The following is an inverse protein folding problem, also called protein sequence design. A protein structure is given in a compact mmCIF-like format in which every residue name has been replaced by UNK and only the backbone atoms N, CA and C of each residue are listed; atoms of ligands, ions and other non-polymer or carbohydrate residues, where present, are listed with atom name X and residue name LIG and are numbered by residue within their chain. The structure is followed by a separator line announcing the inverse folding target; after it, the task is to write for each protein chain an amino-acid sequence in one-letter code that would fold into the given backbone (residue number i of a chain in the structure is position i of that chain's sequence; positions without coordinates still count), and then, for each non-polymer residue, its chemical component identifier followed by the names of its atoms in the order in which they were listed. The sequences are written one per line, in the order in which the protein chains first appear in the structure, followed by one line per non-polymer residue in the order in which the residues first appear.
data_IF_909998913710
#
_entry.id   IF_909998913710
#
_cell.length_a   1.000
_cell.length_b   1.000
_cell.length_c   1.000
_cell.angle_alpha   90.00
_cell.angle_beta   90.00
_cell.angle_gamma   90.00
#
_symmetry.space_group_name_H-M   'P 1'
#
loop_
_entity.id
_entity.type
_entity.pdbx_description
1 polymer ?
#
# COMPACT_ATOMS: atom_id res chain seq x y z
N UNK A 1 -6.69 11.32 -12.57
CA UNK A 1 -6.32 10.66 -13.54
C UNK A 1 -5.15 9.44 -12.71
N UNK A 2 -5.46 8.42 -13.91
CA UNK A 2 -5.45 7.15 -13.32
C UNK A 2 -3.40 7.10 -13.10
N UNK A 3 -3.05 6.59 -12.65
CA UNK A 3 -1.12 6.28 -12.11
C UNK A 3 -0.89 4.86 -13.06
N UNK A 4 -1.97 4.36 -13.20
CA UNK A 4 -1.53 3.12 -13.57
C UNK A 4 -1.22 2.81 -15.08
N UNK A 5 -0.54 1.98 -15.49
CA UNK A 5 0.46 2.21 -17.21
C UNK A 5 0.57 0.68 -17.91
N UNK A 6 1.17 1.06 -18.80
CA UNK A 6 1.65 -0.86 -19.25
C UNK A 6 2.44 -1.79 -18.52
N UNK A 7 2.97 -1.44 -17.58
CA UNK A 7 3.53 -2.42 -16.79
C UNK A 7 3.08 -2.60 -15.39
N UNK A 8 1.68 -2.02 -15.25
CA UNK A 8 1.10 -2.25 -13.87
C UNK A 8 0.25 -3.76 -14.23
N UNK A 9 0.62 -4.61 -12.98
CA UNK A 9 -0.07 -5.51 -13.27
C UNK A 9 -1.48 -5.66 -12.83
N UNK A 10 -1.87 -6.29 -14.01
CA UNK A 10 -4.04 -6.24 -14.48
C UNK A 10 -4.51 -7.17 -13.17
N UNK A 11 -4.01 -7.77 -12.45
CA UNK A 11 -4.03 -9.24 -11.27
C UNK A 11 -4.15 -7.73 -9.99
N UNK A 12 -2.86 -7.36 -9.72
CA UNK A 12 -3.30 -6.35 -8.98
C UNK A 12 -4.06 -5.17 -8.76
N UNK A 13 -4.29 -4.67 -10.25
CA UNK A 13 -5.73 -3.39 -10.36
C UNK A 13 -7.43 -4.35 -9.65
N UNK A 14 -7.16 -5.58 -10.20
CA UNK A 14 -8.25 -6.15 -9.91
C UNK A 14 -8.49 -6.38 -8.52
N UNK A 15 -7.51 -7.18 -7.87
CA UNK A 15 -7.70 -6.94 -6.22
C UNK A 15 -7.96 -5.67 -5.58
N UNK A 16 -7.32 -4.72 -5.50
CA UNK A 16 -8.06 -3.53 -5.26
C UNK A 16 -9.60 -3.39 -6.03
N UNK A 17 -10.11 -3.28 -7.29
CA UNK A 17 -11.07 -3.55 -7.21
C UNK A 17 -12.06 -4.42 -6.54
N UNK A 18 -11.98 -5.74 -6.62
CA UNK A 18 -12.62 -6.40 -5.75
C UNK A 18 -12.93 -6.17 -4.04
N UNK A 19 -11.81 -5.81 -3.60
CA UNK A 19 -11.58 -4.77 -2.18
C UNK A 19 -12.45 -4.13 -1.73
N UNK A 20 -12.88 -2.81 -2.86
CA UNK A 20 -13.32 -2.00 -2.87
C UNK A 20 -15.09 -2.26 -3.56
N UNK A 21 -14.97 -3.37 -3.74
CA UNK A 21 -16.88 -3.51 -4.11
C UNK A 21 -17.50 -3.94 -3.10
N UNK A 22 -16.75 -5.15 -2.16
CA UNK A 22 -17.14 -5.63 -0.90
C UNK A 22 -17.14 -4.58 0.34
N UNK A 23 -16.86 -3.36 0.04
CA UNK A 23 -16.50 -2.20 0.88
C UNK A 23 -15.49 -2.73 2.29
N UNK A 24 -14.41 -2.91 1.35
CA UNK A 24 -13.32 -4.06 2.42
C UNK A 24 -12.01 -2.71 2.19
N UNK A 25 -10.87 -2.99 2.66
CA UNK A 25 -9.79 -2.62 2.54
C UNK A 25 -8.92 -3.21 1.78
N UNK A 26 -7.88 -2.43 1.24
CA UNK A 26 -6.61 -2.85 0.25
C UNK A 26 -5.64 -2.73 1.10
N UNK A 27 -4.60 -3.26 1.02
CA UNK A 27 -2.70 -2.97 1.08
C UNK A 27 -2.05 -3.77 0.62
N UNK A 28 -1.01 -2.96 -0.52
CA UNK A 28 -0.17 -3.69 -1.33
C UNK A 28 0.63 -2.87 -2.22
N UNK A 29 1.51 -3.18 -3.11
CA UNK A 29 2.23 -3.11 -3.80
C UNK A 29 1.83 -2.11 -5.00
N UNK A 30 1.95 -1.47 -5.18
CA UNK A 30 1.43 -1.42 -7.05
C UNK A 30 2.62 -0.64 -8.04
N UNK A 31 2.46 -0.89 -8.96
CA UNK A 31 3.72 -0.29 -10.16
C UNK A 31 2.89 0.90 -10.70
N UNK A 32 3.30 2.19 -10.33
CA UNK A 32 2.43 3.49 -10.92
C UNK A 32 3.58 4.60 -11.74
N UNK A 33 2.95 5.29 -12.80
CA UNK A 33 3.38 5.88 -13.73
C UNK A 33 3.57 7.52 -13.53
N UNK A 34 4.60 8.19 -13.35
CA UNK A 34 4.90 9.32 -13.54
C UNK A 34 4.27 10.18 -14.78
N UNK A 35 3.78 11.77 -14.77
CA UNK A 35 3.08 12.20 -15.70
C UNK A 35 4.11 12.27 -17.19
N UNK A 36 5.36 12.07 -17.01
CA UNK A 36 6.46 11.45 -18.05
C UNK A 36 6.33 9.91 -18.57
N UNK A 37 6.04 9.24 -17.84
CA UNK A 37 5.82 7.77 -17.77
C UNK A 37 6.77 6.90 -17.01
N UNK A 38 7.25 7.66 -16.57
CA UNK A 38 8.82 6.97 -15.69
C UNK A 38 8.18 6.14 -14.48
N UNK A 39 8.23 5.03 -14.54
CA UNK A 39 7.44 3.74 -13.83
C UNK A 39 8.38 4.05 -12.10
N UNK A 40 7.50 4.17 -11.28
CA UNK A 40 7.60 3.76 -10.18
C UNK A 40 7.11 2.84 -9.10
N UNK A 41 7.56 2.10 -7.51
CA UNK A 41 6.77 1.77 -6.77
C UNK A 41 5.84 2.33 -6.14
N UNK A 42 4.55 2.34 -5.84
CA UNK A 42 3.58 2.64 -4.83
C UNK A 42 3.51 1.54 -3.33
N UNK A 43 3.63 1.71 -2.31
CA UNK A 43 2.65 1.13 -1.01
C UNK A 43 1.16 2.14 -1.06
N UNK A 44 0.31 1.24 -1.69
CA UNK A 44 -0.68 1.99 -1.52
C UNK A 44 -1.81 1.39 -0.14
N UNK A 45 -2.44 1.78 0.41
CA UNK A 45 -3.57 1.66 1.36
C UNK A 45 -4.69 1.79 0.59
N UNK A 46 -6.17 0.91 1.18
CA UNK A 46 -7.05 2.06 0.55
C UNK A 46 -7.97 1.23 1.97
N UNK A 47 -8.82 2.38 3.09
CA UNK A 47 -9.39 1.61 3.64
C UNK A 47 -11.05 2.48 3.61
N UNK A 48 -11.97 1.57 4.00
CA UNK A 48 -13.30 2.48 4.08
C UNK A 48 -13.54 3.15 5.54
N UNK A 49 -14.24 4.45 5.55
CA UNK A 49 -14.58 5.41 6.32
C UNK A 49 -15.89 5.10 6.70
N UNK A 50 -16.44 4.36 7.77
CA UNK A 50 -17.58 4.11 8.19
C UNK A 50 -18.29 5.33 9.25
N UNK A 51 -19.79 5.64 9.43
CA UNK A 51 -20.41 6.18 10.36
C UNK A 51 -20.09 5.24 11.83
N UNK A 52 -20.65 5.98 12.65
CA UNK A 52 -21.13 4.91 13.93
C UNK A 52 -22.00 3.90 14.13
N UNK A 53 -22.79 3.75 13.06
CA UNK A 53 -23.53 2.88 12.63
C UNK A 53 -22.81 1.63 11.73
N UNK A 54 -21.58 1.44 10.95
CA UNK A 54 -20.83 1.11 10.74
C UNK A 54 -21.89 1.48 8.70
N UNK A 55 -22.52 2.56 8.37
CA UNK A 55 -22.77 2.36 7.27
C UNK A 55 -21.74 3.20 6.45
N UNK A 56 -21.34 2.70 5.18
CA UNK A 56 -19.84 3.43 4.48
C UNK A 56 -20.53 4.88 4.55
N UNK A 57 -19.32 5.99 4.65
CA UNK A 57 -19.21 7.37 4.12
C UNK A 57 -18.56 7.25 2.70
N UNK A 58 -17.18 6.69 2.92
CA UNK A 58 -16.26 7.03 1.75
C UNK A 58 -14.55 5.71 1.89
N UNK A 59 -13.72 6.34 1.10
CA UNK A 59 -12.91 5.36 1.09
C UNK A 59 -11.14 6.50 1.75
N UNK A 60 -10.63 6.22 2.23
CA UNK A 60 -9.61 6.62 2.82
C UNK A 60 -8.27 6.22 1.92
N UNK A 61 -7.25 6.62 1.55
CA UNK A 61 -6.11 6.32 0.99
C UNK A 61 -5.20 6.56 0.82
N UNK A 62 -3.73 5.86 1.12
CA UNK A 62 -2.61 6.55 1.48
C UNK A 62 -1.43 6.27 0.23
N UNK A 63 -0.72 7.01 0.18
CA UNK A 63 0.27 6.30 -1.39
C UNK A 63 1.94 6.98 -1.02
N UNK A 64 2.84 5.99 -0.84
CA UNK A 64 4.01 6.03 -0.44
C UNK A 64 5.02 5.63 -1.78
N UNK A 65 5.46 6.53 -2.66
CA UNK A 65 6.66 5.92 -3.14
C UNK A 65 7.78 5.09 -2.39
N UNK A 66 7.94 3.97 -2.61
CA UNK A 66 8.77 2.84 -2.14
C UNK A 66 10.00 2.68 -3.56
N UNK A 67 10.79 2.44 -3.35
CA UNK A 67 12.23 1.78 -3.21
C UNK A 67 12.56 0.78 -3.20
N UNK A 68 13.41 -0.02 -3.49
CA UNK A 68 14.26 -1.41 -3.22
C UNK A 68 15.41 -0.82 -1.98
N UNK A 69 15.23 0.12 -1.28
CA UNK A 69 15.56 1.09 -0.38
C UNK A 69 14.77 1.41 1.08
N UNK A 70 13.53 1.70 0.57
CA UNK A 70 12.58 1.84 1.82
C UNK A 70 11.75 0.40 2.25
N UNK A 71 11.87 -0.67 1.34
CA UNK A 71 11.86 -2.10 1.33
C UNK A 71 13.53 -2.46 2.22
N UNK A 72 13.79 -2.89 3.37
CA UNK A 72 14.85 -3.20 3.25
C UNK A 72 15.27 -4.11 2.64
N UNK A 73 16.50 -3.85 1.89
CA UNK A 73 17.36 -3.91 0.68
C UNK A 73 18.58 -5.03 1.45
N UNK A 74 17.79 -5.04 2.92
CA UNK A 74 18.91 -5.94 4.16
C UNK A 74 17.72 -6.65 5.19
N UNK A 75 16.40 -7.09 4.04
CA UNK A 75 15.93 -7.91 5.30
C UNK A 75 16.67 -8.75 6.20
N UNK A 76 17.94 -9.08 4.67
CA UNK A 76 18.22 -10.51 5.85
C UNK A 76 20.26 -9.88 6.74
N UNK A 77 20.44 -8.64 6.42
CA UNK A 77 21.40 -7.87 6.64
C UNK A 77 20.75 -7.20 7.90
N UNK A 78 21.67 -7.61 9.23
CA UNK A 78 21.59 -7.33 10.96
C UNK A 78 22.29 -6.25 10.77
N UNK A 79 22.19 -5.41 12.08
CA UNK A 79 22.66 -4.21 12.77
C UNK A 79 23.54 -5.27 13.24
N UNK A 80 25.31 -4.39 13.93
CA UNK A 80 25.84 -5.00 14.92
C UNK A 80 25.36 -5.47 16.28
N UNK A 81 24.32 -4.86 16.36
CA UNK A 81 23.30 -5.14 17.73
C UNK A 81 22.38 -6.28 17.56
N UNK A 82 22.17 -6.79 16.20
CA UNK A 82 21.19 -8.29 15.97
C UNK A 82 20.29 -7.23 16.02
N UNK A 83 19.57 -6.32 15.60
CA UNK A 83 18.84 -5.64 14.84
C UNK A 83 18.36 -6.04 13.21
N UNK A 84 17.59 -5.93 12.66
CA UNK A 84 17.20 -5.66 11.11
C UNK A 84 17.80 -4.15 10.67
N UNK A 85 18.13 -3.92 9.76
CA UNK A 85 18.36 -2.75 9.19
C UNK A 85 17.50 -1.98 8.35
N UNK A 86 16.64 -2.52 8.43
CA UNK A 86 15.20 -1.98 7.30
C UNK A 86 14.17 -2.33 9.05
N UNK A 87 13.70 -1.34 9.20
CA UNK A 87 12.39 -1.42 10.61
C UNK A 87 11.33 -1.73 9.34
N UNK A 88 11.13 -1.56 8.07
CA UNK A 88 9.63 -1.37 7.75
C UNK A 88 9.43 -2.43 6.63
N UNK A 89 8.48 -3.32 6.93
CA UNK A 89 8.03 -4.54 6.80
C UNK A 89 6.65 -4.21 5.84
N UNK A 90 6.56 -4.27 4.69
CA UNK A 90 5.55 -3.87 3.98
C UNK A 90 4.14 -4.69 4.26
N UNK A 91 4.29 -5.69 4.22
CA UNK A 91 3.40 -7.34 4.93
C UNK A 91 2.90 -6.89 5.55
N UNK A 92 4.02 -6.89 6.83
CA UNK A 92 3.28 -6.38 8.12
C UNK A 92 2.55 -5.16 8.88
N UNK A 93 2.90 -4.15 7.61
CA UNK A 93 1.79 -2.72 7.53
C UNK A 93 0.95 -3.34 7.23
N UNK A 94 -0.02 -4.39 6.19
CA UNK A 94 -1.18 -4.61 5.74
C UNK A 94 -1.61 -5.42 7.22
N UNK A 95 -1.23 -6.21 7.81
CA UNK A 95 -1.62 -6.47 9.12
C UNK A 95 -1.94 -5.67 10.01
N UNK A 96 -1.84 -4.12 10.32
CA UNK A 96 -1.94 -3.44 11.30
C UNK A 96 -2.96 -2.57 10.80
N UNK A 97 -3.98 -2.61 11.86
CA UNK A 97 -5.57 -2.04 11.50
C UNK A 97 -5.11 -0.56 11.73
N UNK A 98 -5.22 0.59 10.77
CA UNK A 98 -4.93 1.63 10.74
C UNK A 98 -6.37 2.32 11.19
N UNK A 99 -5.77 2.41 12.78
CA UNK A 99 -6.99 3.16 13.81
C UNK A 99 -7.32 4.16 13.33
N UNK A 100 -7.91 4.90 12.64
CA UNK A 100 -8.72 6.10 12.55
C UNK A 100 -9.34 6.74 13.45
N UNK A 101 -8.65 6.99 14.42
CA UNK A 101 -9.17 7.97 15.77
C UNK A 101 -10.00 8.80 15.72
N UNK A 102 -11.47 8.81 15.38
CA UNK A 102 -12.47 10.17 15.57
C UNK A 102 -11.84 11.53 15.60
#
# INVERSE_FOLDING_TARGET
RLLQGSGTDPEDVSKIRESLQIGGSYCGQLLNYKKDGTPFWTFLTINPIKDEFGKFLKFIGMQVEVSKHTEGINDKMVRPNGLPESLIRYDDICNFPIFVHP
#
